data_IF_050986705854
#
_entry.id   IF_050986705854
#
_cell.length_a   1.000
_cell.length_b   1.000
_cell.length_c   1.000
_cell.angle_alpha   90.00
_cell.angle_beta   90.00
_cell.angle_gamma   90.00
#
_symmetry.space_group_name_H-M   'P 1'
#
loop_
_entity.id
_entity.type
_entity.pdbx_description
1 polymer ?
2 water ?
#
# COMPACT_ATOMS: atom_id res chain seq x y z
N UNK A 3 4.69 1.70 14.02
CA UNK A 3 4.25 0.29 13.79
C UNK A 3 5.43 -0.58 13.38
N UNK A 4 6.44 0.04 12.78
CA UNK A 4 7.66 -0.65 12.35
C UNK A 4 7.40 -1.86 11.45
N UNK A 5 7.36 -3.05 12.04
CA UNK A 5 7.14 -4.27 11.28
C UNK A 5 6.22 -5.26 12.01
N UNK A 6 6.60 -6.54 11.99
CA UNK A 6 5.82 -7.60 12.63
C UNK A 6 4.44 -7.73 11.98
N UNK A 7 4.29 -7.06 10.84
CA UNK A 7 3.06 -7.05 10.06
C UNK A 7 3.45 -6.31 8.79
N UNK A 8 4.11 -5.17 8.98
CA UNK A 8 4.59 -4.37 7.88
C UNK A 8 5.77 -5.15 7.33
N UNK A 9 6.22 -6.11 8.13
CA UNK A 9 7.33 -6.97 7.76
C UNK A 9 6.82 -8.03 6.79
N UNK A 10 5.58 -8.46 6.99
CA UNK A 10 4.98 -9.46 6.12
C UNK A 10 4.57 -8.85 4.79
N UNK A 11 4.49 -7.52 4.74
CA UNK A 11 4.12 -6.83 3.51
C UNK A 11 5.29 -6.90 2.54
N UNK A 12 4.97 -7.08 1.26
CA UNK A 12 6.00 -7.15 0.24
C UNK A 12 6.51 -5.74 0.00
N UNK A 13 7.49 -5.60 -0.90
CA UNK A 13 8.03 -4.29 -1.20
C UNK A 13 7.01 -3.46 -1.97
N UNK A 14 6.31 -4.08 -2.91
CA UNK A 14 5.29 -3.36 -3.66
C UNK A 14 4.16 -2.93 -2.74
N UNK A 15 3.72 -3.84 -1.87
CA UNK A 15 2.63 -3.52 -0.95
C UNK A 15 2.96 -2.39 0.00
N UNK A 16 4.12 -2.46 0.64
CA UNK A 16 4.51 -1.42 1.59
C UNK A 16 4.64 -0.06 0.90
N UNK A 17 5.14 -0.08 -0.33
CA UNK A 17 5.31 1.16 -1.07
C UNK A 17 3.97 1.73 -1.52
N UNK A 18 3.09 0.86 -2.00
CA UNK A 18 1.77 1.31 -2.43
C UNK A 18 1.02 1.88 -1.23
N UNK A 19 1.11 1.19 -0.09
CA UNK A 19 0.42 1.67 1.10
C UNK A 19 0.93 3.02 1.57
N UNK A 20 2.24 3.15 1.71
CA UNK A 20 2.83 4.40 2.16
C UNK A 20 2.49 5.57 1.24
N UNK A 21 2.56 5.37 -0.07
CA UNK A 21 2.21 6.45 -0.97
C UNK A 21 0.72 6.76 -0.85
N UNK A 22 -0.12 5.73 -0.86
CA UNK A 22 -1.56 5.94 -0.76
C UNK A 22 -1.99 6.65 0.54
N UNK A 23 -1.40 6.25 1.66
CA UNK A 23 -1.76 6.79 2.97
C UNK A 23 -1.05 8.04 3.44
N UNK A 24 -0.16 8.59 2.62
CA UNK A 24 0.54 9.80 3.01
C UNK A 24 1.77 9.58 3.87
N UNK A 25 2.21 8.33 3.99
CA UNK A 25 3.37 7.99 4.81
C UNK A 25 4.71 8.30 4.16
N UNK A 26 4.71 8.62 2.87
CA UNK A 26 5.94 8.94 2.17
C UNK A 26 6.21 10.44 2.19
N UNK A 27 5.30 11.21 1.61
CA UNK A 27 5.45 12.65 1.54
C UNK A 27 4.37 13.41 2.30
N UNK A 28 3.77 12.75 3.29
CA UNK A 28 2.74 13.40 4.08
C UNK A 28 1.47 13.76 3.33
N UNK A 29 1.31 13.24 2.12
CA UNK A 29 0.10 13.53 1.36
C UNK A 29 -0.52 12.23 0.85
N UNK A 30 -1.84 12.12 0.94
CA UNK A 30 -2.53 10.94 0.45
C UNK A 30 -2.66 11.02 -1.06
N UNK A 31 -2.41 9.89 -1.72
CA UNK A 31 -2.48 9.81 -3.18
C UNK A 31 -3.67 8.98 -3.61
N UNK A 32 -4.29 9.39 -4.71
CA UNK A 32 -5.43 8.67 -5.24
C UNK A 32 -4.92 7.40 -5.90
N UNK A 33 -5.83 6.48 -6.18
CA UNK A 33 -5.46 5.24 -6.83
C UNK A 33 -4.87 5.56 -8.21
N UNK A 34 -5.40 6.60 -8.84
CA UNK A 34 -4.93 7.00 -10.17
C UNK A 34 -3.53 7.59 -10.11
N UNK A 35 -3.27 8.39 -9.08
CA UNK A 35 -1.95 8.99 -8.94
C UNK A 35 -0.91 7.91 -8.73
N UNK A 36 -1.25 6.92 -7.91
CA UNK A 36 -0.32 5.83 -7.64
C UNK A 36 -0.16 4.93 -8.86
N UNK A 37 -1.25 4.69 -9.58
CA UNK A 37 -1.15 3.86 -10.77
C UNK A 37 -0.26 4.54 -11.80
N UNK A 38 -0.48 5.83 -12.03
CA UNK A 38 0.34 6.54 -13.00
C UNK A 38 1.80 6.66 -12.54
N UNK A 39 1.98 6.71 -11.22
CA UNK A 39 3.31 6.80 -10.61
C UNK A 39 4.17 5.60 -11.00
N UNK A 40 3.63 4.39 -10.84
CA UNK A 40 4.36 3.17 -11.16
C UNK A 40 4.07 2.63 -12.55
N UNK A 41 3.08 3.22 -13.22
CA UNK A 41 2.73 2.77 -14.55
C UNK A 41 1.88 1.51 -14.57
N UNK A 42 0.85 1.49 -13.73
CA UNK A 42 -0.06 0.34 -13.66
C UNK A 42 -1.49 0.86 -13.55
N UNK A 43 -2.46 -0.02 -13.75
CA UNK A 43 -3.85 0.41 -13.70
C UNK A 43 -4.33 0.78 -12.30
N UNK A 44 -5.39 1.56 -12.28
CA UNK A 44 -6.01 2.00 -11.04
C UNK A 44 -6.42 0.75 -10.27
N UNK A 45 -7.03 -0.19 -10.99
CA UNK A 45 -7.50 -1.44 -10.41
C UNK A 45 -6.39 -2.31 -9.82
N UNK A 46 -5.23 -2.33 -10.46
CA UNK A 46 -4.11 -3.13 -9.97
C UNK A 46 -3.65 -2.59 -8.62
N UNK A 47 -3.64 -1.27 -8.50
CA UNK A 47 -3.23 -0.63 -7.25
C UNK A 47 -4.24 -0.94 -6.15
N UNK A 48 -5.51 -0.94 -6.52
CA UNK A 48 -6.57 -1.23 -5.54
C UNK A 48 -6.38 -2.65 -5.02
N UNK A 49 -6.04 -3.55 -5.93
CA UNK A 49 -5.82 -4.95 -5.60
C UNK A 49 -4.62 -5.11 -4.66
N UNK A 50 -3.53 -4.40 -4.93
CA UNK A 50 -2.35 -4.49 -4.07
C UNK A 50 -2.65 -3.90 -2.69
N UNK A 51 -3.40 -2.80 -2.67
CA UNK A 51 -3.73 -2.15 -1.40
C UNK A 51 -4.65 -3.03 -0.55
N UNK A 52 -5.66 -3.61 -1.18
CA UNK A 52 -6.61 -4.45 -0.44
C UNK A 52 -5.92 -5.67 0.17
N UNK A 53 -4.96 -6.21 -0.56
CA UNK A 53 -4.20 -7.38 -0.11
C UNK A 53 -3.28 -7.00 1.04
N UNK A 54 -2.67 -5.82 0.94
CA UNK A 54 -1.77 -5.36 1.99
C UNK A 54 -2.58 -5.17 3.27
N UNK A 55 -3.76 -4.55 3.13
CA UNK A 55 -4.62 -4.29 4.27
C UNK A 55 -5.12 -5.59 4.90
N UNK A 56 -5.42 -6.59 4.08
CA UNK A 56 -5.87 -7.87 4.63
C UNK A 56 -4.73 -8.53 5.40
N UNK A 57 -3.50 -8.39 4.89
CA UNK A 57 -2.35 -8.96 5.55
C UNK A 57 -2.09 -8.28 6.89
N UNK A 58 -2.37 -6.98 6.97
CA UNK A 58 -2.18 -6.25 8.22
C UNK A 58 -3.23 -6.68 9.24
N UNK A 59 -4.44 -6.95 8.75
CA UNK A 59 -5.53 -7.39 9.61
C UNK A 59 -5.18 -8.74 10.22
N UNK A 60 -4.60 -9.61 9.40
CA UNK A 60 -4.22 -10.95 9.84
C UNK A 60 -3.20 -10.90 10.97
N UNK A 61 -2.12 -10.16 10.77
CA UNK A 61 -1.07 -10.10 11.77
C UNK A 61 -1.33 -9.19 12.96
N UNK A 62 -2.54 -8.65 13.03
CA UNK A 62 -2.92 -7.80 14.15
C UNK A 62 -3.64 -8.72 15.14
N UNK A 63 -4.01 -9.90 14.66
CA UNK A 63 -4.70 -10.90 15.47
C UNK A 63 -3.73 -11.66 16.38
#
# INVERSE_FOLDING_TARGET
SEELEKALSKLSEREAMVLKMRKGLIDGREHTLEEVGAYFGVTRERIRQIENKALRKLKYHESRTRKLRDFLE
#
